data_IF_146165925729
#
_entry.id   IF_146165925729
#
_cell.length_a   1.000
_cell.length_b   1.000
_cell.length_c   1.000
_cell.angle_alpha   90.00
_cell.angle_beta   90.00
_cell.angle_gamma   90.00
#
_symmetry.space_group_name_H-M   'P 1'
#
loop_
_entity.id
_entity.type
_entity.pdbx_description
1 polymer ?
#
# COMPACT_ATOMS: atom_id res chain seq x y z
N UNK A 1 8.48 -3.57 -21.31
CA UNK A 1 8.62 -4.17 -19.79
C UNK A 1 7.64 -3.08 -18.36
N UNK A 2 6.94 -4.02 -17.85
CA UNK A 2 6.54 -3.40 -16.79
C UNK A 2 7.23 -3.73 -15.51
N UNK A 3 7.76 -2.74 -14.80
CA UNK A 3 8.79 -2.66 -13.66
C UNK A 3 7.59 -2.15 -12.71
N UNK A 4 7.84 -2.77 -10.99
CA UNK A 4 7.16 -2.63 -10.12
C UNK A 4 7.89 -2.31 -8.99
N UNK A 5 7.55 -2.11 -7.90
CA UNK A 5 8.68 -2.17 -6.13
C UNK A 5 7.38 -2.35 -5.07
N UNK A 6 7.75 -2.85 -4.58
CA UNK A 6 7.32 -3.20 -3.14
C UNK A 6 7.39 -2.26 -2.09
N UNK A 7 6.70 -2.14 -1.74
CA UNK A 7 6.27 -1.29 -0.29
C UNK A 7 6.96 -1.46 0.71
N UNK A 8 8.13 -0.68 1.26
CA UNK A 8 8.56 -1.11 2.71
C UNK A 8 7.76 -1.29 3.92
N UNK A 9 6.94 -1.96 4.13
CA UNK A 9 6.43 -2.25 5.61
C UNK A 9 7.01 -1.73 6.67
N UNK A 10 8.56 -1.88 6.71
CA UNK A 10 9.04 -1.38 8.14
C UNK A 10 9.08 0.56 7.50
N UNK A 11 9.02 1.16 6.85
CA UNK A 11 8.76 2.10 6.47
C UNK A 11 7.73 2.48 6.72
N UNK A 12 6.16 2.23 5.98
CA UNK A 12 5.31 2.03 5.95
C UNK A 12 4.57 2.38 7.92
N UNK A 13 4.84 1.16 8.50
CA UNK A 13 4.68 0.55 9.95
C UNK A 13 2.88 0.95 10.13
N UNK A 14 1.79 0.33 9.38
CA UNK A 14 0.43 0.68 9.41
C UNK A 14 0.29 2.15 9.14
N UNK A 15 0.76 3.15 8.98
CA UNK A 15 0.51 4.50 8.39
C UNK A 15 0.00 4.48 7.04
N UNK A 16 -1.04 4.73 7.19
CA UNK A 16 -1.67 4.80 5.26
C UNK A 16 -1.30 6.18 4.32
N UNK A 17 -0.54 7.00 5.52
CA UNK A 17 -0.32 8.34 5.21
C UNK A 17 1.31 8.10 3.90
N UNK A 18 2.15 7.66 5.05
CA UNK A 18 3.34 6.62 4.53
C UNK A 18 3.30 6.08 3.14
N UNK A 19 2.03 5.24 3.31
CA UNK A 19 1.55 3.90 2.09
C UNK A 19 1.15 5.21 0.92
N UNK A 20 0.85 6.01 1.09
CA UNK A 20 -0.15 7.42 0.25
C UNK A 20 1.18 7.69 -0.79
N UNK A 21 2.27 8.56 0.53
CA UNK A 21 3.66 8.87 -0.18
C UNK A 21 4.54 7.71 -0.72
N UNK A 22 4.48 6.65 -0.69
CA UNK A 22 4.92 5.80 -1.77
C UNK A 22 4.73 5.13 -2.64
N UNK A 23 3.25 5.03 -2.77
CA UNK A 23 2.78 5.12 -4.14
C UNK A 23 2.76 6.89 -5.22
N UNK A 24 2.72 7.20 -4.58
CA UNK A 24 2.64 8.45 -5.19
C UNK A 24 4.28 8.96 -5.95
N UNK A 25 5.29 8.35 -4.85
CA UNK A 25 6.97 8.31 -5.49
C UNK A 25 6.39 7.30 -6.37
N UNK A 26 6.33 6.27 -6.61
CA UNK A 26 6.38 4.63 -7.42
C UNK A 26 5.61 5.57 -8.87
N UNK A 27 4.88 6.14 -8.93
CA UNK A 27 4.10 6.81 -9.95
C UNK A 27 4.88 8.06 -10.47
N UNK A 28 5.88 8.87 -9.60
CA UNK A 28 6.79 9.68 -10.19
C UNK A 28 7.84 8.91 -10.58
N UNK A 29 7.80 7.78 -10.19
CA UNK A 29 9.35 6.77 -11.31
C UNK A 29 8.54 6.60 -12.34
N UNK A 30 7.51 6.88 -12.79
CA UNK A 30 6.99 5.90 -13.85
C UNK A 30 7.07 4.17 -13.79
N UNK A 31 6.77 3.52 -12.51
CA UNK A 31 6.45 2.37 -11.97
C UNK A 31 5.06 1.95 -12.44
N UNK A 32 4.74 0.98 -13.05
CA UNK A 32 3.88 0.72 -13.53
C UNK A 32 2.71 -0.85 -12.56
N UNK A 33 3.80 -0.90 -11.64
CA UNK A 33 3.28 -1.81 -10.31
C UNK A 33 3.33 -1.18 -9.02
N UNK A 34 2.70 -1.71 -7.96
CA UNK A 34 3.06 -1.77 -6.49
C UNK A 34 2.57 -2.77 -6.21
N UNK A 35 3.42 -3.82 -5.15
CA UNK A 35 3.44 -4.63 -4.34
C UNK A 35 3.39 -4.41 -2.67
N UNK A 36 1.95 -4.76 -2.33
CA UNK A 36 1.78 -3.88 -0.63
C UNK A 36 1.60 -5.09 0.38
N UNK A 37 2.29 -5.36 1.13
CA UNK A 37 2.47 -6.49 2.48
C UNK A 37 1.45 -6.07 3.13
N UNK A 38 0.19 -7.18 3.60
CA UNK A 38 -1.05 -6.78 4.31
C UNK A 38 -0.53 -6.53 5.66
N UNK A 39 1.11 -7.06 5.89
CA UNK A 39 0.95 -6.49 7.51
C UNK A 39 1.16 -5.58 7.70
N UNK A 40 2.16 -4.78 6.58
CA UNK A 40 3.07 -3.50 6.96
C UNK A 40 1.33 -2.15 6.85
N UNK A 41 0.32 -2.50 6.41
CA UNK A 41 -1.24 -1.78 6.46
C UNK A 41 -1.83 -2.19 7.85
N UNK A 42 -1.73 -3.15 9.00
CA UNK A 42 -2.25 -3.45 9.70
C UNK A 42 -3.75 -4.05 9.10
N UNK A 43 -3.76 -4.59 7.84
CA UNK A 43 -5.04 -5.20 7.20
C UNK A 43 -5.12 -6.65 8.17
N UNK A 44 -3.89 -7.36 8.49
CA UNK A 44 -4.85 -8.70 9.78
C UNK A 44 -3.82 -8.10 10.68
N UNK A 45 -4.60 -8.13 12.08
CA UNK A 45 -4.65 -8.11 13.29
C UNK A 45 -5.47 -9.44 13.88
N UNK A 46 -4.36 -9.93 14.92
CA UNK A 46 -4.63 -11.44 15.54
C UNK A 46 -5.30 -12.38 14.18
N UNK A 47 -5.14 -12.62 13.35
CA UNK A 47 -5.25 -13.89 12.89
C UNK A 47 -6.61 -13.38 11.38
N UNK A 48 -6.83 -12.21 12.16
CA UNK A 48 -9.04 -11.68 12.00
C UNK A 48 -8.32 -10.32 10.25
N UNK A 49 -9.23 -10.76 10.07
CA UNK A 49 -9.59 -9.32 8.62
C UNK A 49 -10.03 -8.30 9.67
N UNK A 50 -9.03 -6.84 9.05
CA UNK A 50 -9.91 -5.93 9.77
C UNK A 50 -10.52 -5.24 8.91
N UNK A 51 -11.86 -4.80 8.35
CA UNK A 51 -12.60 -4.92 7.28
C UNK A 51 -12.85 -3.08 7.70
N UNK A 52 -12.21 -2.39 8.14
CA UNK A 52 -11.99 -1.16 8.87
C UNK A 52 -10.89 -0.93 7.67
N UNK A 53 -10.23 -1.18 8.13
CA UNK A 53 -7.97 -0.93 7.74
C UNK A 53 -8.70 -1.32 5.97
N UNK A 54 -9.45 -2.66 5.54
CA UNK A 54 -8.71 -3.10 4.78
C UNK A 54 -9.74 -2.28 3.34
N UNK A 55 -10.99 -1.84 4.48
CA UNK A 55 -11.56 -0.53 3.00
C UNK A 55 -10.99 0.80 2.79
N UNK A 56 -10.24 1.06 3.94
CA UNK A 56 -9.21 2.49 4.12
C UNK A 56 -8.36 2.29 3.09
N UNK A 57 -7.47 1.28 3.18
CA UNK A 57 -6.48 0.76 1.99
C UNK A 57 -7.19 0.70 0.56
N UNK A 58 -8.42 0.23 0.44
CA UNK A 58 -8.91 -0.12 -0.98
C UNK A 58 -9.29 1.16 -1.08
N UNK A 59 -9.66 2.18 -0.63
CA UNK A 59 -9.90 3.72 -0.66
C UNK A 59 -9.00 4.31 -1.45
N UNK A 60 -7.85 4.41 -0.71
CA UNK A 60 -6.55 5.09 -1.45
C UNK A 60 -6.36 4.11 -2.72
N UNK A 61 -6.30 3.12 -2.79
CA UNK A 61 -5.38 2.61 -3.70
C UNK A 61 -6.50 2.79 -4.92
N UNK A 62 -7.92 2.46 -4.84
CA UNK A 62 -8.73 2.80 -6.21
C UNK A 62 -8.50 4.65 -6.35
N UNK A 63 -7.38 5.21 -5.60
CA UNK A 63 -6.58 6.74 -5.96
C UNK A 63 -5.38 6.39 -7.01
N UNK A 64 -4.94 5.19 -7.64
CA UNK A 64 -3.61 4.74 -8.22
C UNK A 64 -4.03 4.37 -9.26
N UNK A 65 -3.59 5.13 -10.22
CA UNK A 65 -3.70 3.88 -12.26
C UNK A 65 -2.39 3.24 -11.72
N UNK A 66 -2.22 2.41 -11.07
CA UNK A 66 -1.39 0.87 -11.34
C UNK A 66 -1.96 -0.17 -11.89
#
# INVERSE_FOLDING_TARGET
MKIGMKIDETRIDGSLSRMREDLETFLRLGLSAAEIPVHGVDAIRNGRLDLRRTRDVTEILGQFPF
#
